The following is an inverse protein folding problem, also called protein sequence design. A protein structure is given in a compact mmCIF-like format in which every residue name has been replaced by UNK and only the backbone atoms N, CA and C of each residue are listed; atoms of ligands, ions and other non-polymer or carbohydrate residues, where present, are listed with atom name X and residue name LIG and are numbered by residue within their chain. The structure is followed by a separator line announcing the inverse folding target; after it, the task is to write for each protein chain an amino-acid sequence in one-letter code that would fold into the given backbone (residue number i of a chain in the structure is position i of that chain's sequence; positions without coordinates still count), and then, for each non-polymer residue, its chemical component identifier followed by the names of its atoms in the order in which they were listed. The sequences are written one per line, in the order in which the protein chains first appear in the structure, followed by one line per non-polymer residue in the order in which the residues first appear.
data_IF_559063208793
#
_entry.id   IF_559063208793
#
_cell.length_a   1.000
_cell.length_b   1.000
_cell.length_c   1.000
_cell.angle_alpha   90.00
_cell.angle_beta   90.00
_cell.angle_gamma   90.00
#
_symmetry.space_group_name_H-M   'P 1'
#
loop_
_entity.id
_entity.type
_entity.pdbx_description
1 polymer ?
#
# COMPACT_ATOMS: atom_id res chain seq x y z
N UNK A 1 -47.82 -12.70 -0.86
CA UNK A 1 -46.58 -13.58 -0.26
C UNK A 1 -45.22 -12.82 -0.80
N UNK A 2 -44.43 -12.31 -0.12
CA UNK A 2 -43.69 -11.13 -0.79
C UNK A 2 -42.32 -12.29 -0.58
N UNK A 3 -41.58 -12.27 -1.72
CA UNK A 3 -40.42 -12.94 -1.30
C UNK A 3 -39.18 -11.56 -1.54
N UNK A 4 -38.67 -11.64 -0.22
CA UNK A 4 -37.92 -10.36 -0.28
C UNK A 4 -36.19 -10.19 -1.03
N UNK A 5 -36.11 -9.51 -2.04
CA UNK A 5 -34.26 -9.23 -2.26
C UNK A 5 -33.48 -8.59 -1.50
N UNK A 6 -32.94 -9.32 -1.16
CA UNK A 6 -32.18 -9.03 -0.28
C UNK A 6 -30.65 -8.35 -0.35
N UNK A 7 -30.87 -6.79 -1.08
CA UNK A 7 -29.52 -6.51 -1.58
C UNK A 7 -28.29 -5.94 -0.30
N UNK A 8 -27.12 -6.22 -0.58
CA UNK A 8 -26.26 -5.81 0.92
C UNK A 8 -26.00 -4.54 0.44
N UNK A 9 -26.97 -3.99 1.99
CA UNK A 9 -26.50 -2.12 2.01
C UNK A 9 -25.33 -2.11 2.40
N UNK A 10 -24.44 -1.70 1.41
CA UNK A 10 -23.61 -1.27 2.17
C UNK A 10 -23.60 0.28 2.61
N UNK A 11 -23.88 0.12 3.68
CA UNK A 11 -23.52 1.56 4.70
C UNK A 11 -22.10 1.97 4.50
N UNK A 12 -22.09 2.69 3.64
CA UNK A 12 -20.60 3.51 3.63
C UNK A 12 -20.36 4.92 4.33
N UNK A 13 -20.33 4.57 5.60
CA UNK A 13 -19.68 5.78 6.52
C UNK A 13 -18.50 6.00 6.10
N UNK A 14 -17.77 7.11 5.20
CA UNK A 14 -17.17 7.48 4.45
C UNK A 14 -16.64 8.56 5.72
N UNK A 15 -15.20 8.31 6.02
CA UNK A 15 -15.07 9.76 7.42
C UNK A 15 -15.09 10.90 6.76
N UNK A 16 -15.47 12.27 6.83
CA UNK A 16 -15.14 13.60 5.90
C UNK A 16 -13.68 13.81 5.62
N UNK A 17 -12.94 13.27 5.95
CA UNK A 17 -11.24 12.91 5.69
C UNK A 17 -11.37 11.92 4.30
N UNK A 18 -12.01 11.13 4.07
CA UNK A 18 -11.73 10.22 3.09
C UNK A 18 -12.44 10.72 2.03
N UNK A 19 -13.74 11.60 2.15
CA UNK A 19 -14.62 12.01 1.10
C UNK A 19 -13.93 13.26 0.79
N UNK A 20 -12.93 13.96 1.54
CA UNK A 20 -12.20 15.16 1.01
C UNK A 20 -11.02 14.70 0.28
N UNK A 21 -10.35 13.47 0.28
CA UNK A 21 -9.64 13.18 -0.49
C UNK A 21 -10.06 12.18 -1.64
N UNK A 22 -11.03 11.40 -1.49
CA UNK A 22 -11.88 10.90 -2.94
C UNK A 22 -12.27 12.56 -4.10
N UNK A 23 -12.38 13.36 -3.39
CA UNK A 23 -12.89 14.87 -3.96
C UNK A 23 -11.47 15.02 -4.55
N UNK A 24 -10.63 15.21 -4.18
CA UNK A 24 -9.32 15.61 -3.98
C UNK A 24 -8.92 14.91 -5.31
N UNK A 25 -8.64 13.19 -5.10
CA UNK A 25 -7.71 12.78 -6.51
C UNK A 25 -9.10 12.57 -7.59
N UNK A 26 -10.29 13.07 -7.21
CA UNK A 26 -11.07 13.12 -8.58
C UNK A 26 -10.84 14.46 -9.82
N UNK A 27 -10.48 15.49 -8.68
CA UNK A 27 -9.45 16.70 -9.65
C UNK A 27 -8.51 16.58 -10.57
N UNK A 28 -7.67 15.72 -9.32
CA UNK A 28 -6.27 15.49 -10.16
C UNK A 28 -6.67 14.09 -11.78
N UNK A 29 -7.96 13.57 -11.53
CA UNK A 29 -7.91 12.36 -12.88
C UNK A 29 -9.05 12.52 -13.66
N UNK A 30 -9.76 13.88 -13.56
CA UNK A 30 -10.91 14.11 -14.52
C UNK A 30 -10.45 13.65 -15.51
N UNK A 31 -11.03 13.32 -16.71
CA UNK A 31 -11.18 12.87 -17.76
C UNK A 31 -10.57 14.38 -19.08
N UNK A 32 -11.76 15.53 -18.76
CA UNK A 32 -11.47 16.57 -19.55
C UNK A 32 -10.63 17.49 -18.88
N UNK A 33 -10.64 18.06 -17.87
CA UNK A 33 -10.10 19.25 -17.19
C UNK A 33 -9.21 18.54 -16.23
N UNK A 34 -8.82 17.47 -15.64
CA UNK A 34 -7.44 17.00 -14.74
C UNK A 34 -6.38 17.66 -14.43
N UNK A 35 -6.18 17.72 -13.17
CA UNK A 35 -4.65 18.61 -12.92
C UNK A 35 -3.70 17.77 -13.76
N UNK A 36 -3.65 16.45 -13.56
CA UNK A 36 -2.74 15.66 -14.49
C UNK A 36 -2.34 15.74 -15.90
N UNK A 37 -3.51 16.08 -16.57
CA UNK A 37 -3.75 15.86 -17.71
C UNK A 37 -3.36 17.59 -18.34
N UNK A 38 -3.52 18.80 -17.34
CA UNK A 38 -3.35 20.36 -17.19
C UNK A 38 -1.56 20.10 -17.38
N UNK A 39 -1.37 19.19 -15.96
CA UNK A 39 0.34 19.51 -16.02
C UNK A 39 0.91 18.72 -16.88
N UNK A 40 0.48 17.91 -17.30
CA UNK A 40 1.05 17.12 -18.87
C UNK A 40 1.00 18.00 -20.08
N UNK A 41 0.31 19.03 -20.66
CA UNK A 41 0.22 19.80 -21.30
C UNK A 41 1.77 20.84 -21.02
N UNK A 42 1.26 21.41 -19.66
CA UNK A 42 2.63 21.92 -19.09
C UNK A 42 3.56 21.71 -19.18
N UNK A 43 4.71 20.17 -19.04
CA UNK A 43 5.31 19.50 -18.88
C UNK A 43 5.87 19.46 -17.63
N UNK A 44 5.19 19.38 -16.62
CA UNK A 44 4.57 19.30 -15.66
C UNK A 44 4.01 17.71 -14.82
N UNK A 45 5.12 16.71 -14.58
CA UNK A 45 4.98 15.42 -13.51
C UNK A 45 3.70 16.07 -12.88
N UNK A 46 2.10 15.87 -12.34
CA UNK A 46 1.47 15.49 -11.10
C UNK A 46 1.28 14.21 -11.12
N UNK A 47 0.82 14.04 -9.37
CA UNK A 47 0.67 12.48 -9.06
C UNK A 47 -0.50 12.72 -8.31
N UNK A 48 -1.95 12.12 -8.66
CA UNK A 48 -3.26 12.26 -7.91
C UNK A 48 -2.99 11.57 -6.33
N UNK A 49 -3.23 12.38 -5.81
CA UNK A 49 -3.28 11.85 -4.04
C UNK A 49 -4.11 11.15 -3.94
N UNK A 50 -3.63 9.91 -2.62
CA UNK A 50 -3.96 8.68 -2.73
C UNK A 50 -3.83 8.69 -0.84
N UNK A 51 -4.98 7.36 -0.75
CA UNK A 51 -5.34 7.45 0.68
C UNK A 51 -4.33 7.12 1.40
N UNK A 52 -3.02 5.99 1.26
CA UNK A 52 -2.12 5.31 1.41
C UNK A 52 -1.16 6.18 1.39
N UNK A 53 -0.10 6.32 2.71
CA UNK A 53 1.38 7.02 2.35
C UNK A 53 1.77 6.07 1.80
N UNK A 54 3.38 6.04 1.62
CA UNK A 54 4.15 4.73 1.14
C UNK A 54 5.44 5.41 2.02
N UNK A 55 6.18 4.45 2.96
CA UNK A 55 7.55 4.67 3.73
C UNK A 55 7.72 3.28 3.12
N UNK A 56 9.24 3.74 2.59
CA UNK A 56 9.83 3.05 2.74
C UNK A 56 11.49 2.80 3.64
N UNK A 57 11.48 1.73 4.71
CA UNK A 57 12.56 1.84 5.71
C UNK A 57 14.04 1.50 4.70
N UNK A 58 15.13 2.01 4.47
CA UNK A 58 16.41 1.65 4.36
C UNK A 58 17.03 1.65 5.44
N UNK A 59 18.43 0.65 5.60
CA UNK A 59 19.38 0.74 6.66
C UNK A 59 20.41 -0.47 6.52
N UNK A 60 20.98 -0.87 6.76
CA UNK A 60 21.95 -1.69 7.07
C UNK A 60 21.15 -2.82 7.58
N UNK A 61 22.17 -4.31 7.68
CA UNK A 61 21.83 -5.35 8.47
C UNK A 61 21.49 -5.23 9.82
N UNK A 62 20.69 -6.01 10.34
CA UNK A 62 20.05 -5.54 11.68
C UNK A 62 19.63 -3.83 12.29
N UNK A 63 19.41 -3.06 11.55
CA UNK A 63 19.28 -1.65 11.87
C UNK A 63 18.01 -1.53 12.03
N UNK A 64 17.06 -2.88 12.55
CA UNK A 64 15.92 -2.62 13.51
C UNK A 64 14.76 -2.17 12.51
N UNK A 65 14.78 -2.39 11.26
CA UNK A 65 13.77 -2.15 10.09
C UNK A 65 12.38 -2.85 10.75
N UNK A 66 12.60 -3.89 10.49
CA UNK A 66 11.10 -5.19 10.55
C UNK A 66 10.60 -5.22 11.78
N UNK A 67 11.78 -5.12 12.70
CA UNK A 67 11.45 -4.63 14.27
C UNK A 67 10.44 -3.42 14.24
N UNK A 68 10.86 -2.06 13.69
CA UNK A 68 10.03 -1.17 14.03
C UNK A 68 8.35 -1.20 13.13
N UNK A 69 8.71 -2.02 12.09
CA UNK A 69 7.46 -2.15 11.77
C UNK A 69 6.45 -2.82 12.32
N UNK A 70 6.78 -3.88 13.44
CA UNK A 70 5.94 -5.09 14.46
C UNK A 70 5.76 -4.07 15.18
N UNK A 71 6.73 -2.92 15.72
CA UNK A 71 6.28 -2.41 16.74
C UNK A 71 5.33 -0.99 16.48
N UNK A 72 5.59 -0.76 15.28
CA UNK A 72 4.55 0.37 14.57
C UNK A 72 2.98 -0.11 14.74
N UNK A 73 2.88 -1.42 14.23
CA UNK A 73 1.29 -2.30 13.51
C UNK A 73 0.94 -2.52 14.99
N UNK A 74 2.08 -3.09 16.11
CA UNK A 74 1.62 -3.58 17.50
C UNK A 74 1.33 -5.64 17.20
N UNK A 75 2.00 -5.74 16.13
CA UNK A 75 2.15 -7.53 16.08
C UNK A 75 3.16 -7.82 14.89
N UNK A 76 3.68 -9.18 15.14
CA UNK A 76 4.76 -9.60 14.61
C UNK A 76 4.49 -10.16 13.12
N UNK A 77 4.33 -9.31 12.24
CA UNK A 77 4.44 -9.71 10.66
C UNK A 77 5.45 -9.92 9.74
N UNK A 78 6.93 -9.17 10.43
CA UNK A 78 7.96 -9.66 9.64
C UNK A 78 8.53 -10.30 10.75
N UNK A 79 9.38 -11.90 10.17
CA UNK A 79 10.23 -12.26 10.99
C UNK A 79 11.48 -11.47 11.45
N UNK A 80 11.72 -11.08 12.56
CA UNK A 80 12.79 -10.57 13.29
C UNK A 80 13.97 -11.76 14.12
N UNK A 81 15.29 -11.79 13.55
CA UNK A 81 15.76 -12.28 14.44
C UNK A 81 17.56 -12.02 13.95
N UNK A 82 18.44 -12.70 14.59
CA UNK A 82 20.07 -12.45 14.00
C UNK A 82 20.59 -12.89 12.67
N UNK A 83 19.76 -13.97 12.23
CA UNK A 83 20.25 -14.30 10.91
C UNK A 83 19.74 -12.99 9.90
N UNK A 84 19.81 -13.68 8.80
CA UNK A 84 19.63 -12.72 6.94
C UNK A 84 18.18 -13.06 6.68
N UNK A 85 17.31 -12.02 7.10
CA UNK A 85 15.63 -12.92 7.57
C UNK A 85 15.43 -11.85 5.95
N UNK A 86 15.77 -10.96 5.48
CA UNK A 86 15.04 -10.05 3.87
C UNK A 86 15.72 -10.21 3.65
N UNK A 87 15.62 -10.95 2.46
CA UNK A 87 16.00 -11.49 1.07
C UNK A 87 15.63 -10.22 0.32
N UNK A 88 14.58 -9.89 0.37
CA UNK A 88 13.66 -9.21 -0.56
C UNK A 88 12.72 -7.79 -0.13
N UNK A 89 12.07 -6.72 -1.32
CA UNK A 89 11.26 -5.82 -0.63
C UNK A 89 9.96 -6.92 -0.61
N UNK A 90 9.58 -5.93 1.17
CA UNK A 90 8.43 -6.94 1.72
C UNK A 90 7.32 -5.16 1.87
N UNK A 91 6.27 -5.57 1.18
CA UNK A 91 5.17 -4.56 1.22
C UNK A 91 4.34 -5.03 2.27
N UNK A 92 4.31 -4.26 3.72
CA UNK A 92 3.75 -3.89 4.74
C UNK A 92 2.29 -3.09 4.65
N UNK A 93 0.89 -3.32 4.76
CA UNK A 93 -0.41 -2.83 4.37
C UNK A 93 -1.47 -3.52 5.14
N UNK A 94 -2.36 -2.59 5.59
CA UNK A 94 -3.75 -2.54 6.43
C UNK A 94 -4.59 -3.29 5.13
N UNK A 95 -5.11 -4.55 5.71
CA UNK A 95 -6.29 -4.96 5.41
C UNK A 95 -7.41 -5.40 5.58
N UNK A 96 -8.60 -6.17 5.17
CA UNK A 96 -9.60 -6.48 5.80
C UNK A 96 -9.21 -7.85 6.77
N UNK A 97 -8.39 -8.25 6.52
CA UNK A 97 -8.13 -10.15 6.52
C UNK A 97 -6.61 -10.19 6.37
N UNK A 98 -5.65 -11.11 7.45
CA UNK A 98 -4.68 -11.40 7.13
C UNK A 98 -4.20 -12.03 5.94
N UNK A 99 -3.21 -11.78 5.30
CA UNK A 99 -2.93 -12.32 4.15
C UNK A 99 -1.16 -12.21 3.65
N UNK A 100 -0.55 -13.13 2.98
CA UNK A 100 0.43 -12.86 2.14
C UNK A 100 0.74 -13.02 1.16
N UNK A 101 1.24 -12.21 0.08
CA UNK A 101 1.62 -12.31 -1.15
C UNK A 101 2.89 -12.70 -1.55
N UNK A 102 3.55 -13.50 -3.17
CA UNK A 102 4.35 -13.52 -3.60
C UNK A 102 4.36 -12.86 -4.92
N UNK A 103 5.42 -12.40 -5.00
CA UNK A 103 5.80 -12.05 -7.26
C UNK A 103 4.66 -11.01 -7.26
N UNK A 104 4.23 -11.73 -8.70
CA UNK A 104 3.04 -10.98 -9.00
C UNK A 104 1.88 -10.66 -8.67
N UNK A 105 1.50 -11.50 -7.19
CA UNK A 105 0.10 -11.03 -7.00
C UNK A 105 0.43 -9.69 -6.01
N UNK A 106 2.09 -9.42 -5.86
CA UNK A 106 2.05 -7.93 -4.99
C UNK A 106 2.25 -7.43 -5.85
N UNK A 107 1.95 -7.06 -6.79
CA UNK A 107 1.84 -6.08 -8.35
C UNK A 107 0.52 -5.48 -8.54
N UNK A 108 -0.15 -6.96 -8.62
CA UNK A 108 -2.05 -6.42 -8.82
C UNK A 108 -2.05 -5.94 -7.89
N UNK A 109 -1.89 -5.83 -6.63
CA UNK A 109 -2.22 -5.34 -5.29
C UNK A 109 -1.82 -3.50 -4.97
N UNK A 110 -0.73 -3.55 -6.14
CA UNK A 110 0.32 -1.92 -6.16
C UNK A 110 0.11 -2.13 -7.60
N UNK A 111 -1.08 -1.16 -8.37
CA UNK A 111 -0.41 -1.27 -9.67
C UNK A 111 0.01 -0.45 -10.47
N UNK A 112 1.00 0.59 -9.13
CA UNK A 112 1.79 1.84 -9.25
C UNK A 112 2.90 1.47 -9.03
N UNK A 113 3.17 -0.01 -9.11
CA UNK A 113 4.82 -0.44 -8.88
C UNK A 113 4.54 -1.54 -10.03
N UNK A 114 4.04 -1.82 -10.84
CA UNK A 114 4.03 -2.43 -12.06
C UNK A 114 5.47 -1.93 -12.73
N UNK A 115 5.61 -1.23 -12.76
CA UNK A 115 6.90 -0.88 -13.68
C UNK A 115 8.12 -1.60 -13.44
N UNK A 116 8.04 -1.95 -11.82
CA UNK A 116 9.40 -2.90 -11.34
C UNK A 116 9.24 -4.16 -11.76
N UNK A 117 7.97 -4.76 -13.06
CA UNK A 117 8.40 -6.07 -13.55
C UNK A 117 9.47 -5.73 -14.82
N UNK A 118 9.95 -4.42 -15.06
CA UNK A 118 11.01 -4.18 -16.35
C UNK A 118 12.10 -4.68 -15.58
N UNK A 119 12.40 -4.84 -14.52
CA UNK A 119 13.86 -5.15 -14.04
C UNK A 119 13.69 -6.75 -13.59
N UNK A 120 14.15 -6.91 -14.36
CA UNK A 120 14.45 -8.56 -14.52
C UNK A 120 15.36 -9.38 -12.77
N UNK A 121 14.21 -9.92 -12.21
CA UNK A 121 14.50 -11.11 -11.04
C UNK A 121 13.81 -10.36 -10.20
N UNK A 122 13.36 -8.78 -10.46
CA UNK A 122 12.88 -8.01 -9.34
C UNK A 122 11.91 -8.54 -8.56
N UNK A 123 10.96 -8.89 -9.42
CA UNK A 123 9.13 -9.89 -8.86
C UNK A 123 9.67 -10.87 -7.79
N UNK A 124 10.95 -11.79 -7.93
CA UNK A 124 11.00 -12.61 -7.18
C UNK A 124 11.49 -12.80 -6.01
N UNK A 125 11.32 -11.54 -5.60
CA UNK A 125 12.00 -11.02 -4.72
C UNK A 125 11.20 -10.01 -3.95
N UNK A 126 9.36 -9.98 -4.26
CA UNK A 126 8.52 -9.03 -4.20
C UNK A 126 7.89 -10.01 -2.97
N UNK A 127 6.97 -9.27 -1.97
CA UNK A 127 6.31 -10.11 -0.95
C UNK A 127 5.36 -9.05 -0.52
N UNK A 128 4.16 -9.47 -0.02
CA UNK A 128 3.62 -8.46 0.45
C UNK A 128 2.62 -9.36 1.89
N UNK A 129 2.88 -8.28 2.84
CA UNK A 129 2.44 -8.77 4.14
C UNK A 129 1.09 -8.11 4.43
N UNK A 130 0.12 -8.42 4.47
CA UNK A 130 -1.41 -7.61 4.75
C UNK A 130 -1.55 -8.46 5.91
N UNK A 131 -2.16 -7.07 7.03
CA UNK A 131 -2.49 -7.07 8.24
C UNK A 131 -3.73 -6.25 8.81
N UNK A 132 -5.17 -6.58 9.59
CA UNK A 132 -5.80 -6.32 9.83
C UNK A 132 -5.83 -5.15 11.17
N UNK A 133 -4.19 -5.08 11.41
CA UNK A 133 -3.87 -3.84 12.63
C UNK A 133 -4.84 -3.06 12.44
N UNK A 134 -5.62 -1.94 13.48
CA UNK A 134 -5.58 -0.15 13.58
C UNK A 134 -4.86 0.20 14.46
N UNK A 135 -3.55 -0.20 14.72
CA UNK A 135 -2.43 0.46 15.43
C UNK A 135 -1.91 1.64 14.57
N UNK A 136 -2.24 2.96 15.50
CA UNK A 136 -1.13 3.97 14.91
C UNK A 136 -1.59 4.57 13.65
N UNK A 137 -2.73 4.34 13.39
CA UNK A 137 -3.13 4.80 12.14
C UNK A 137 -2.69 3.82 10.99
N UNK A 138 -2.66 2.68 10.86
CA UNK A 138 -1.49 1.94 9.88
C UNK A 138 -2.64 1.52 8.97
N UNK A 139 -3.52 1.93 8.75
CA UNK A 139 -4.67 2.16 7.68
C UNK A 139 -4.59 2.93 6.44
N UNK A 140 -3.97 3.95 7.20
CA UNK A 140 -3.59 4.86 6.48
C UNK A 140 -1.91 4.72 5.60
N UNK A 141 -1.10 3.94 6.23
CA UNK A 141 0.30 3.63 5.69
C UNK A 141 0.47 2.22 5.19
N UNK A 142 1.24 2.50 3.94
CA UNK A 142 2.36 1.38 3.79
C UNK A 142 3.74 0.93 4.06
N UNK A 143 3.95 0.41 4.68
CA UNK A 143 5.23 0.34 4.68
C UNK A 143 6.18 -0.94 3.73
N UNK A 144 7.18 -0.09 3.12
CA UNK A 144 8.18 -1.37 2.38
C UNK A 144 9.19 -1.21 3.03
N UNK A 145 9.83 -2.70 3.60
CA UNK A 145 10.65 -3.39 4.51
C UNK A 145 11.92 -3.74 3.31
N UNK A 146 12.99 -2.85 3.10
CA UNK A 146 14.08 -3.14 2.41
C UNK A 146 15.26 -4.57 2.93
N UNK A 147 15.55 -5.19 1.84
CA UNK A 147 16.85 -5.77 2.60
C UNK A 147 17.88 -4.87 2.59
N UNK A 148 18.69 -5.36 3.52
CA UNK A 148 20.04 -5.13 4.54
C UNK A 148 21.01 -3.95 3.17
N UNK A 149 22.06 -3.03 3.43
CA UNK A 149 22.75 -2.22 2.83
C UNK A 149 23.50 -2.87 3.26
#
# INVERSE_FOLDING_TARGET
MSTGDSSPTHTSNSTPNEKILQECHKMYVDSTNGLVKIGRRLGLQLLAPRRKVVVMLIGNHSAGKSSFINWYIGENVQKTGVAIETQGFTFITCGLKRESLTGKATLHLFPHFKNLESIMGVVDYMSTEISDSKQKRFNLVTFIDTPGL
#
